data_IF_406503100369
#
_entry.id   IF_406503100369
#
_cell.length_a   1.000
_cell.length_b   1.000
_cell.length_c   1.000
_cell.angle_alpha   90.00
_cell.angle_beta   90.00
_cell.angle_gamma   90.00
#
_symmetry.space_group_name_H-M   'P 1'
#
loop_
_entity.id
_entity.type
_entity.pdbx_description
1 polymer ?
#
# COMPACT_ATOMS: atom_id res chain seq x y z
N UNK A 1 6.32 -17.64 -2.55
CA UNK A 1 6.96 -17.04 -1.97
C UNK A 1 7.94 -16.05 -2.68
N UNK A 2 8.79 -16.31 -3.09
CA UNK A 2 10.36 -15.72 -4.36
C UNK A 2 9.56 -15.66 -5.79
N UNK A 3 8.73 -16.06 -6.04
CA UNK A 3 8.07 -16.37 -7.46
C UNK A 3 7.14 -15.37 -7.48
N UNK A 4 6.16 -15.39 -6.63
CA UNK A 4 5.12 -14.16 -6.47
C UNK A 4 5.95 -12.96 -6.35
N UNK A 5 6.63 -12.73 -5.56
CA UNK A 5 7.65 -11.29 -4.82
C UNK A 5 7.88 -10.80 -6.26
N UNK A 6 9.05 -11.55 -6.88
CA UNK A 6 9.46 -11.55 -8.48
C UNK A 6 8.58 -10.85 -9.61
N UNK A 7 7.11 -11.51 -9.38
CA UNK A 7 5.92 -11.46 -10.61
C UNK A 7 5.56 -9.89 -9.68
N UNK A 8 5.33 -9.83 -8.88
CA UNK A 8 5.16 -8.32 -8.83
C UNK A 8 6.09 -7.37 -8.36
N UNK A 9 7.19 -7.43 -8.72
CA UNK A 9 8.03 -6.20 -8.58
C UNK A 9 8.11 -5.78 -10.38
N UNK A 10 7.85 -6.84 -11.52
CA UNK A 10 7.55 -6.72 -12.78
C UNK A 10 6.56 -6.01 -12.83
N UNK A 11 5.32 -6.50 -12.20
CA UNK A 11 4.38 -5.77 -12.58
C UNK A 11 4.00 -4.52 -12.06
N UNK A 12 4.82 -4.00 -11.06
CA UNK A 12 5.39 -2.58 -10.64
C UNK A 12 6.12 -1.93 -11.20
N UNK A 13 7.09 -2.47 -12.32
CA UNK A 13 7.80 -1.66 -13.20
C UNK A 13 7.43 -1.72 -14.30
N UNK A 14 6.19 -2.75 -14.75
CA UNK A 14 5.65 -2.41 -16.03
C UNK A 14 4.18 -1.65 -15.99
N UNK A 15 3.76 -1.12 -14.58
CA UNK A 15 2.96 -0.14 -13.90
C UNK A 15 3.70 1.27 -14.23
N UNK A 16 4.43 1.38 -14.09
CA UNK A 16 5.58 2.35 -13.96
C UNK A 16 5.62 3.14 -15.56
N UNK A 17 6.02 1.80 -16.37
CA UNK A 17 6.80 1.80 -17.51
C UNK A 17 5.27 2.27 -18.62
N UNK A 18 4.26 1.73 -18.35
CA UNK A 18 2.86 1.82 -19.14
C UNK A 18 2.35 3.50 -18.62
N UNK A 19 2.36 3.62 -17.39
CA UNK A 19 1.79 4.98 -16.79
C UNK A 19 2.83 6.21 -17.31
N UNK A 20 4.35 6.34 -17.74
CA UNK A 20 4.73 6.97 -17.83
C UNK A 20 4.91 7.44 -19.46
N UNK A 21 4.70 6.13 -20.11
CA UNK A 21 4.77 6.52 -21.78
C UNK A 21 3.62 6.92 -22.54
N UNK A 22 2.36 6.75 -21.12
CA UNK A 22 1.02 7.38 -21.64
C UNK A 22 0.77 8.29 -21.18
N UNK A 23 0.63 9.04 -20.07
CA UNK A 23 0.62 10.11 -19.36
C UNK A 23 1.85 11.56 -20.00
N UNK A 24 2.82 10.45 -19.82
CA UNK A 24 4.26 11.30 -20.03
C UNK A 24 4.50 12.04 -18.77
N UNK A 25 5.92 12.77 -18.43
CA UNK A 25 6.52 12.74 -17.45
C UNK A 25 5.64 14.03 -16.34
N UNK A 26 5.01 15.12 -16.56
CA UNK A 26 4.25 15.97 -15.99
C UNK A 26 2.78 15.19 -15.50
N UNK A 27 2.40 14.45 -16.22
CA UNK A 27 1.03 13.92 -15.21
C UNK A 27 1.56 12.90 -14.95
N UNK A 28 2.71 11.90 -15.17
CA UNK A 28 3.22 11.02 -14.21
C UNK A 28 3.35 11.69 -12.74
N UNK A 29 4.04 12.95 -12.67
CA UNK A 29 4.94 12.93 -11.19
C UNK A 29 3.88 12.62 -10.67
N UNK A 30 2.95 13.37 -10.18
CA UNK A 30 1.89 12.94 -8.98
C UNK A 30 1.88 12.24 -7.89
N UNK A 31 1.90 10.89 -9.14
CA UNK A 31 1.98 9.31 -8.97
C UNK A 31 3.15 8.85 -8.58
N UNK A 32 4.27 9.04 -9.25
CA UNK A 32 5.82 9.22 -8.31
C UNK A 32 5.81 9.78 -6.96
N UNK A 33 5.29 10.68 -6.95
CA UNK A 33 5.36 11.49 -5.24
C UNK A 33 4.65 11.04 -4.63
N UNK A 34 3.03 10.24 -5.06
CA UNK A 34 2.48 9.26 -3.87
C UNK A 34 3.10 7.66 -3.62
N UNK A 35 3.87 7.40 -4.54
CA UNK A 35 4.35 6.04 -4.49
C UNK A 35 5.75 6.33 -3.67
N UNK A 36 6.81 7.66 -3.71
CA UNK A 36 7.68 7.73 -3.19
C UNK A 36 7.74 7.91 -1.83
N UNK A 37 6.47 8.83 -1.38
CA UNK A 37 5.91 9.06 -0.16
C UNK A 37 5.30 7.22 0.75
N UNK A 38 4.80 6.78 0.11
CA UNK A 38 4.19 5.81 0.20
C UNK A 38 5.01 4.75 0.97
N UNK A 39 5.96 4.24 -0.22
CA UNK A 39 7.21 3.52 0.07
C UNK A 39 8.36 4.15 0.78
N UNK A 40 8.47 5.23 1.22
CA UNK A 40 9.25 5.56 2.63
C UNK A 40 8.45 5.43 4.23
N UNK A 41 7.16 5.59 3.68
CA UNK A 41 6.51 5.47 4.93
C UNK A 41 6.65 3.85 5.35
N UNK A 42 6.22 3.30 4.26
CA UNK A 42 5.95 1.93 3.77
C UNK A 42 7.63 1.18 4.95
N UNK A 43 8.64 1.59 4.50
CA UNK A 43 9.74 1.30 4.76
C UNK A 43 10.03 2.06 6.21
N UNK A 44 10.36 2.76 6.73
CA UNK A 44 10.56 3.38 8.03
C UNK A 44 9.10 2.71 9.05
N UNK A 45 8.50 2.57 8.62
CA UNK A 45 6.99 3.07 9.86
C UNK A 45 6.22 1.40 9.65
N UNK A 46 5.83 1.47 8.58
CA UNK A 46 4.71 -0.12 8.42
C UNK A 46 5.81 -1.36 8.82
N UNK A 47 6.58 -1.30 7.68
CA UNK A 47 7.57 -2.67 8.13
C UNK A 47 8.08 -2.74 9.40
N UNK A 48 8.90 -2.50 10.10
CA UNK A 48 8.67 -2.35 11.90
C UNK A 48 7.77 -2.96 12.26
N UNK A 49 5.90 -2.25 12.12
CA UNK A 49 4.73 -2.57 12.61
C UNK A 49 4.64 -4.31 12.09
N UNK A 50 4.77 -4.75 11.22
CA UNK A 50 4.58 -6.32 9.95
C UNK A 50 5.85 -7.07 11.14
N UNK A 51 6.76 -6.45 11.56
CA UNK A 51 8.00 -7.25 11.93
C UNK A 51 7.80 -7.75 13.22
N UNK A 52 6.74 -6.38 13.97
CA UNK A 52 6.59 -6.41 15.24
C UNK A 52 5.04 -7.36 15.62
N UNK A 53 4.35 -7.48 14.75
CA UNK A 53 2.89 -8.57 14.56
C UNK A 53 3.78 -9.60 14.33
N UNK A 54 4.52 -10.20 13.19
CA UNK A 54 5.27 -11.39 13.19
C UNK A 54 6.25 -12.03 14.90
N UNK A 55 6.72 -11.15 15.37
CA UNK A 55 7.40 -11.73 16.38
C UNK A 55 6.06 -11.79 17.78
N UNK A 56 5.63 -10.86 17.86
CA UNK A 56 4.48 -11.18 18.96
C UNK A 56 3.39 -12.66 18.44
N UNK A 57 2.99 -12.43 17.28
CA UNK A 57 2.34 -13.73 17.10
C UNK A 57 3.05 -15.29 17.14
N UNK A 58 4.60 -15.51 16.62
CA UNK A 58 5.35 -16.12 17.01
C UNK A 58 6.01 -16.07 18.63
N UNK A 59 6.21 -15.36 19.74
CA UNK A 59 6.04 -15.39 20.58
C UNK A 59 5.48 -16.26 21.92
N UNK A 60 6.04 -17.52 22.90
CA UNK A 60 4.74 -18.12 23.68
C UNK A 60 4.35 -17.70 24.60
N UNK A 61 4.48 -15.49 25.21
CA UNK A 61 4.04 -15.04 25.70
C UNK A 61 2.88 -14.30 25.31
N UNK A 62 1.70 -14.78 25.35
CA UNK A 62 0.56 -14.20 25.19
C UNK A 62 0.80 -12.90 25.52
N UNK A 63 0.92 -11.75 24.52
CA UNK A 63 0.82 -10.08 24.68
C UNK A 63 -0.63 -9.74 23.33
N UNK A 64 -1.39 -8.92 24.48
CA UNK A 64 -2.30 -8.05 23.84
C UNK A 64 -1.44 -7.24 22.08
N UNK A 65 -2.51 -7.76 21.49
CA UNK A 65 -1.57 -6.51 20.53
C UNK A 65 -1.83 -5.42 20.23
N UNK A 66 -0.97 -4.43 19.70
CA UNK A 66 -0.67 -2.77 20.69
C UNK A 66 -1.64 -2.00 19.37
N UNK A 67 -2.70 -2.12 19.61
CA UNK A 67 -3.74 -1.67 18.52
C UNK A 67 -3.84 -0.25 18.62
N UNK A 68 -3.46 0.31 19.62
CA UNK A 68 -3.34 1.48 20.18
C UNK A 68 -1.93 2.18 19.28
N UNK A 69 -1.16 1.72 19.70
CA UNK A 69 0.23 1.91 19.30
C UNK A 69 -0.03 1.91 17.55
N UNK A 70 -0.28 1.22 16.80
CA UNK A 70 -0.58 0.72 15.35
C UNK A 70 -1.54 1.98 14.80
N UNK A 71 -2.51 2.11 15.23
CA UNK A 71 -3.69 3.23 15.45
C UNK A 71 -2.67 4.73 14.74
N UNK A 72 -2.11 5.23 16.16
CA UNK A 72 -1.16 6.04 16.52
C UNK A 72 -0.11 6.00 15.16
N UNK A 73 0.00 5.47 15.13
CA UNK A 73 1.70 5.23 13.88
C UNK A 73 1.06 5.53 12.49
N UNK A 74 -0.37 4.69 12.06
CA UNK A 74 -1.29 4.88 11.04
C UNK A 74 -1.35 6.85 11.05
N UNK A 75 -2.08 7.25 12.09
CA UNK A 75 -2.33 8.42 12.03
C UNK A 75 -1.57 9.62 11.80
N UNK A 76 -0.27 9.25 12.38
CA UNK A 76 1.06 10.15 12.77
C UNK A 76 1.58 10.19 11.24
N UNK A 77 1.70 8.97 10.45
CA UNK A 77 1.83 8.75 8.97
C UNK A 77 1.34 9.31 8.31
N UNK A 78 -0.06 9.31 8.31
CA UNK A 78 -0.87 9.89 7.27
C UNK A 78 -0.81 11.30 7.30
N UNK A 79 -1.11 11.70 8.92
CA UNK A 79 -0.90 13.57 9.19
C UNK A 79 0.38 13.72 8.27
N UNK A 80 1.39 13.37 8.56
CA UNK A 80 3.06 13.70 8.06
C UNK A 80 2.88 13.55 6.94
N UNK A 81 2.75 12.74 6.08
CA UNK A 81 2.14 12.59 4.73
C UNK A 81 1.68 13.78 4.29
N UNK A 82 -0.16 14.21 4.44
CA UNK A 82 -0.68 14.76 4.32
C UNK A 82 -0.21 16.11 4.23
N UNK A 83 0.64 16.54 5.38
CA UNK A 83 1.12 17.83 5.96
C UNK A 83 2.45 18.03 5.05
N UNK A 84 3.15 16.96 4.58
CA UNK A 84 4.12 17.28 3.16
C UNK A 84 3.53 17.47 2.33
N UNK A 85 2.51 16.70 1.79
CA UNK A 85 1.31 16.84 0.57
C UNK A 85 1.16 18.34 0.58
N UNK A 86 0.40 19.09 1.44
CA UNK A 86 0.43 20.30 1.91
C UNK A 86 0.89 21.23 1.52
N UNK A 87 2.49 21.14 2.00
CA UNK A 87 3.03 22.17 1.59
C UNK A 87 3.72 22.14 0.77
N UNK A 88 3.82 20.66 -0.10
CA UNK A 88 4.16 21.02 -1.84
C UNK A 88 3.08 20.83 -2.40
N UNK A 89 2.00 21.30 -2.36
CA UNK A 89 0.60 21.19 -3.44
C UNK A 89 0.97 21.48 -4.62
N UNK A 90 1.63 22.83 -4.25
CA UNK A 90 1.80 23.55 -5.57
C UNK A 90 2.87 23.32 -6.72
N UNK A 91 4.03 22.54 -6.17
CA UNK A 91 4.58 22.26 -6.54
C UNK A 91 4.69 20.41 -7.17
N UNK A 92 3.90 19.75 -6.96
CA UNK A 92 3.71 18.36 -6.78
C UNK A 92 2.81 17.79 -7.56
N UNK A 93 1.78 18.44 -7.14
CA UNK A 93 0.11 18.44 -7.47
C UNK A 93 -0.89 19.48 -8.18
N UNK A 94 0.19 20.35 -8.69
CA UNK A 94 -0.50 21.32 -9.27
C UNK A 94 -1.66 21.85 -8.64
N UNK A 95 -2.06 22.30 -7.40
CA UNK A 95 -2.73 22.72 -6.31
C UNK A 95 -4.01 21.71 -6.44
N UNK A 96 -3.80 20.94 -7.04
CA UNK A 96 -4.82 19.87 -6.81
C UNK A 96 -5.49 18.94 -5.13
N UNK A 97 -6.00 19.76 -4.28
CA UNK A 97 -6.51 19.25 -3.06
C UNK A 97 -6.69 17.49 -3.46
N UNK A 98 -7.10 16.84 -4.50
CA UNK A 98 -7.67 15.59 -4.56
C UNK A 98 -6.30 14.39 -3.95
N UNK A 99 -5.22 14.93 -4.46
CA UNK A 99 -3.89 14.16 -4.41
C UNK A 99 -4.04 13.88 -3.03
N UNK A 100 -4.38 15.09 -2.06
CA UNK A 100 -3.90 14.75 -0.49
C UNK A 100 -4.75 13.76 -0.06
N UNK A 101 -6.19 13.69 -0.50
CA UNK A 101 -7.05 12.59 0.17
C UNK A 101 -6.80 11.25 -0.79
N UNK A 102 -6.11 11.16 -1.64
CA UNK A 102 -5.53 9.77 -2.10
C UNK A 102 -4.47 9.31 -1.58
N UNK A 103 -3.34 10.49 -0.85
CA UNK A 103 -2.31 10.40 -0.70
C UNK A 103 -2.51 9.63 1.43
N UNK A 104 -4.09 10.47 1.84
CA UNK A 104 -4.28 9.98 2.96
C UNK A 104 -4.77 8.77 3.10
N UNK A 105 -5.75 8.07 1.76
CA UNK A 105 -6.60 6.57 1.91
C UNK A 105 -5.35 5.89 1.52
N UNK A 106 -3.98 6.18 0.47
CA UNK A 106 -3.05 5.35 0.61
C UNK A 106 -1.99 4.78 1.69
N UNK A 107 -1.89 5.80 2.47
CA UNK A 107 -1.26 5.49 3.97
C UNK A 107 -1.98 4.86 4.59
N UNK A 108 -2.98 4.82 4.85
CA UNK A 108 -4.39 3.98 5.61
C UNK A 108 -4.72 2.53 5.21
N UNK A 109 -4.51 2.87 3.70
CA UNK A 109 -4.36 1.06 3.39
C UNK A 109 -3.09 0.53 3.49
N UNK A 110 -2.11 0.68 3.10
CA UNK A 110 -1.07 0.41 3.16
C UNK A 110 -0.41 -0.08 4.34
N UNK A 111 -1.08 1.00 5.90
CA UNK A 111 -1.06 0.29 6.96
C UNK A 111 -1.56 -1.07 7.63
N UNK A 112 -2.92 -0.74 6.85
CA UNK A 112 -3.70 -2.12 6.79
C UNK A 112 -3.05 -3.76 6.00
N UNK A 113 -2.71 -3.04 5.01
CA UNK A 113 -1.73 -4.17 4.73
C UNK A 113 -0.66 -4.70 5.11
N UNK A 114 -0.12 -3.76 5.54
CA UNK A 114 1.36 -4.10 6.56
C UNK A 114 0.97 -5.03 7.48
N UNK A 115 -0.15 -5.14 8.37
CA UNK A 115 -0.45 -5.25 9.59
C UNK A 115 -1.28 -7.04 8.85
N UNK A 116 -1.89 -7.05 7.98
CA UNK A 116 -2.74 -8.15 7.21
C UNK A 116 -1.26 -9.25 6.97
N UNK A 117 -0.52 -8.77 6.08
CA UNK A 117 0.83 -9.80 5.83
C UNK A 117 1.59 -10.23 7.17
N UNK A 118 1.66 -9.00 8.11
CA UNK A 118 2.48 -9.55 9.35
C UNK A 118 1.68 -10.60 9.98
N UNK A 119 0.37 -10.60 10.05
CA UNK A 119 -0.30 -11.90 10.43
C UNK A 119 -0.22 -12.81 9.62
N UNK A 120 -0.59 -13.14 8.42
CA UNK A 120 -0.19 -14.16 7.23
C UNK A 120 1.22 -14.49 8.18
N UNK A 121 2.57 -13.88 7.85
CA UNK A 121 3.88 -13.86 8.21
C UNK A 121 3.82 -14.92 9.58
N UNK A 122 3.04 -14.65 10.72
CA UNK A 122 3.32 -14.41 12.21
C UNK A 122 2.27 -15.92 12.36
N UNK A 123 1.51 -16.25 11.56
CA UNK A 123 1.06 -17.56 11.08
C UNK A 123 1.57 -18.65 10.04
N UNK A 124 2.72 -18.29 9.60
CA UNK A 124 3.40 -19.27 8.95
C UNK A 124 2.82 -19.55 7.56
N UNK A 125 1.79 -18.61 7.01
CA UNK A 125 1.16 -18.48 5.90
C UNK A 125 1.54 -18.02 4.89
N UNK A 126 3.02 -18.21 4.35
CA UNK A 126 3.59 -17.97 4.00
C UNK A 126 3.53 -17.67 2.12
N UNK A 127 3.09 -18.39 1.75
CA UNK A 127 2.20 -18.63 0.54
C UNK A 127 1.30 -17.43 0.03
N UNK A 128 0.26 -17.38 1.25
CA UNK A 128 -0.94 -16.44 0.92
C UNK A 128 -0.22 -14.92 0.83
N UNK A 129 0.60 -15.03 1.93
CA UNK A 129 1.83 -13.52 2.43
C UNK A 129 2.15 -12.93 0.47
N UNK A 130 3.08 -14.12 -0.35
CA UNK A 130 3.00 -14.13 -1.41
C UNK A 130 2.18 -13.28 -2.38
N UNK A 131 1.14 -13.97 -2.35
CA UNK A 131 0.09 -14.15 -2.84
C UNK A 131 -0.70 -13.18 -2.88
N UNK A 132 -1.13 -12.16 -1.74
CA UNK A 132 -1.32 -11.10 -1.20
C UNK A 132 -0.47 -9.99 -1.78
N UNK A 133 0.91 -9.90 -1.64
CA UNK A 133 1.77 -8.89 -2.58
C UNK A 133 1.66 -9.18 -4.03
N UNK A 134 1.82 -10.24 -4.55
CA UNK A 134 1.39 -10.54 -5.84
C UNK A 134 0.00 -9.90 -6.60
N UNK A 135 -0.94 -9.92 -5.47
CA UNK A 135 -2.38 -10.06 -6.27
C UNK A 135 -2.55 -8.02 -5.67
N UNK A 136 -1.29 -7.76 -5.03
CA UNK A 136 -1.24 -6.24 -5.01
C UNK A 136 -0.71 -4.92 -6.17
N UNK A 137 0.07 -5.75 -6.48
CA UNK A 137 1.09 -5.65 -7.68
C UNK A 137 -0.02 -5.59 -9.09
N UNK A 138 -0.50 -7.38 -8.83
CA UNK A 138 -1.33 -7.35 -10.40
C UNK A 138 -2.46 -6.24 -10.63
N UNK A 139 -3.32 -6.30 -9.25
CA UNK A 139 -4.42 -5.34 -9.55
C UNK A 139 -4.02 -4.14 -10.07
N UNK A 140 -3.32 -3.33 -9.32
CA UNK A 140 -2.69 -2.27 -10.07
C UNK A 140 -2.41 -2.21 -11.45
N UNK A 141 -1.27 -3.00 -12.05
CA UNK A 141 -1.25 -3.01 -13.15
C UNK A 141 -2.51 -3.06 -13.97
N UNK A 142 -3.51 -4.07 -13.41
CA UNK A 142 -4.58 -4.16 -14.76
C UNK A 142 -5.75 -2.91 -14.44
N UNK A 143 -5.98 -2.69 -13.23
CA UNK A 143 -6.71 -1.45 -12.92
C UNK A 143 -5.96 -0.32 -13.79
N UNK A 144 -4.79 0.37 -13.94
CA UNK A 144 -4.25 1.00 -14.49
C UNK A 144 -4.80 0.49 -15.85
N UNK A 145 -4.02 -0.58 -16.39
CA UNK A 145 -4.39 -0.49 -18.17
C UNK A 145 -5.83 -0.42 -18.38
N UNK A 146 -6.90 -0.87 -17.69
CA UNK A 146 -7.90 -0.49 -18.33
C UNK A 146 -8.32 1.08 -18.03
N UNK A 147 -8.54 1.79 -16.65
CA UNK A 147 -8.36 3.16 -16.10
C UNK A 147 -7.38 4.40 -17.86
N UNK A 148 -6.28 3.80 -18.17
CA UNK A 148 -6.02 4.26 -19.29
C UNK A 148 -6.91 4.23 -20.62
N UNK A 149 -6.89 3.11 -20.79
CA UNK A 149 -7.68 2.61 -22.06
C UNK A 149 -9.28 3.37 -21.87
N UNK A 150 -9.69 3.56 -20.86
CA UNK A 150 -10.73 4.41 -20.67
C UNK A 150 -10.43 5.99 -20.63
N UNK A 151 -9.12 6.17 -21.24
CA UNK A 151 -9.03 7.62 -20.92
C UNK A 151 -8.72 8.65 -19.63
N UNK A 152 -8.79 7.83 -18.81
CA UNK A 152 -8.37 8.54 -16.78
C UNK A 152 -7.25 9.19 -17.20
N UNK A 153 -7.20 9.98 -16.64
CA UNK A 153 -5.84 11.06 -16.27
C UNK A 153 -5.07 10.77 -15.06
N UNK A 154 -3.98 11.08 -14.56
CA UNK A 154 -3.44 11.26 -13.49
C UNK A 154 -3.91 10.73 -12.26
N UNK A 155 -4.93 11.69 -11.82
CA UNK A 155 -5.85 11.54 -10.67
C UNK A 155 -6.35 10.08 -10.40
N UNK A 156 -7.17 9.61 -11.41
CA UNK A 156 -8.11 8.17 -11.79
C UNK A 156 -6.96 7.25 -11.71
N UNK A 157 -5.88 7.36 -12.18
CA UNK A 157 -4.79 5.98 -12.17
C UNK A 157 -3.98 6.39 -10.52
N UNK A 158 -3.89 7.30 -9.68
CA UNK A 158 -3.38 7.34 -8.70
C UNK A 158 -4.21 6.32 -7.38
N UNK A 159 -5.75 6.20 -7.73
CA UNK A 159 -6.74 5.07 -6.89
C UNK A 159 -6.06 3.73 -6.83
N UNK A 160 -5.18 3.43 -8.30
CA UNK A 160 -4.99 2.12 -8.37
C UNK A 160 -3.92 1.55 -7.26
N UNK A 161 -3.26 2.82 -6.57
CA UNK A 161 -2.37 2.23 -5.68
C UNK A 161 -3.04 1.98 -4.80
N UNK A 162 -4.27 3.04 -4.05
CA UNK A 162 -4.95 2.47 -3.16
C UNK A 162 -6.03 1.13 -3.08
N UNK A 163 -6.53 0.71 -4.30
CA UNK A 163 -6.59 -0.04 -4.38
C UNK A 163 -6.31 -1.43 -4.58
N UNK A 164 -4.99 -1.15 -4.70
CA UNK A 164 -3.92 -3.02 -4.16
C UNK A 164 -3.46 -2.44 -3.24
N UNK A 165 -3.72 -1.74 -2.49
CA UNK A 165 -3.19 -2.59 -0.78
C UNK A 165 -4.50 -3.09 -0.34
N UNK A 166 -5.87 -2.50 -0.89
CA UNK A 166 -7.04 -3.05 0.09
C UNK A 166 -7.11 -4.61 -0.65
N UNK A 167 -6.14 -4.95 -1.27
CA UNK A 167 -6.79 -6.68 -1.61
C UNK A 167 -6.39 -7.17 -0.76
N UNK A 168 -5.50 -6.88 0.64
CA UNK A 168 -5.32 -7.46 1.64
C UNK A 168 -6.75 -8.61 2.21
N UNK A 169 -7.42 -7.41 1.79
CA UNK A 169 -9.07 -7.77 2.87
C UNK A 169 -9.40 -8.82 2.35
N UNK A 170 -9.30 -9.57 1.12
CA UNK A 170 -10.01 -10.77 0.96
C UNK A 170 -8.55 -11.75 1.56
N UNK A 171 -7.83 -11.68 1.99
CA UNK A 171 -7.09 -12.89 3.00
C UNK A 171 -6.81 -12.82 4.95
N UNK A 172 -7.09 -11.57 5.06
CA UNK A 172 -8.04 -11.62 6.27
C UNK A 172 -8.68 -12.09 6.55
N UNK A 173 -9.41 -12.90 7.45
CA UNK A 173 -10.70 -14.00 8.02
C UNK A 173 -11.24 -12.81 8.07
N UNK A 174 -12.10 -12.44 7.50
CA UNK A 174 -13.91 -11.58 8.02
C UNK A 174 -14.57 -12.79 8.58
N UNK A 175 -14.20 -14.29 9.00
CA UNK A 175 -14.53 -15.20 9.79
C UNK A 175 -13.85 -15.93 10.68
N UNK A 176 -14.05 -15.48 12.28
CA UNK A 176 -13.30 -16.27 13.18
C UNK A 176 -12.96 -17.46 13.29
N UNK A 177 -11.87 -17.76 13.15
CA UNK A 177 -11.01 -18.49 13.22
C UNK A 177 -11.13 -19.09 14.80
N UNK A 178 -11.75 -19.68 15.31
CA UNK A 178 -12.01 -20.40 17.01
C UNK A 178 -10.89 -20.50 16.77
N UNK A 179 -10.47 -20.39 18.05
CA UNK A 179 -8.61 -20.78 18.62
C UNK A 179 -9.17 -22.14 18.98
N UNK A 180 -8.37 -23.22 18.58
CA UNK A 180 -8.13 -24.08 19.08
C UNK A 180 -6.74 -24.35 19.78
#
# INVERSE_FOLDING_TARGET
>A
MVVGTLIAAVAAYLFQLIAGRVLGPTDLQPIVVLWTVQFLVFTIVFMPMEQLTIRRLNSAVARAAPWRLFLLLIAASTAGAVGYGMLTLDRQFDGDLWYLVVLAALIIAYGGFALGRGYLAGRLRYREYGLSTFAESMLRLVLAIALLTAGMGSLGLSWTLVAGALVIWFWLPLRGERIR
#
